data_IF_405523225163
#
_entry.id   IF_405523225163
#
_cell.length_a   1.000
_cell.length_b   1.000
_cell.length_c   1.000
_cell.angle_alpha   90.00
_cell.angle_beta   90.00
_cell.angle_gamma   90.00
#
_symmetry.space_group_name_H-M   'P 1'
#
loop_
_entity.id
_entity.type
_entity.pdbx_description
1 polymer ?
#
# COMPACT_ATOMS: atom_id res chain seq x y z
N UNK A 1 1.53 -24.46 8.26
CA UNK A 1 0.81 -23.14 8.17
C UNK A 1 1.14 -22.76 6.90
N UNK A 2 2.31 -22.10 6.30
CA UNK A 2 3.08 -21.20 5.57
C UNK A 2 2.62 -22.03 4.38
N UNK A 3 2.77 -23.30 3.70
CA UNK A 3 2.27 -24.32 3.22
C UNK A 3 1.30 -24.71 2.88
N UNK A 4 0.18 -24.91 3.47
CA UNK A 4 -1.37 -24.58 3.30
C UNK A 4 -1.76 -23.75 2.74
N UNK A 5 -1.19 -22.27 2.71
CA UNK A 5 -1.63 -20.94 2.40
C UNK A 5 -1.25 -20.81 0.90
N UNK A 6 -0.22 -20.85 0.78
CA UNK A 6 0.26 -21.01 -0.63
C UNK A 6 -0.59 -22.20 -1.53
N UNK A 7 -0.71 -22.99 -1.49
CA UNK A 7 -1.68 -23.78 -1.74
C UNK A 7 -2.94 -23.04 -2.21
N UNK A 8 -3.50 -22.81 -1.38
CA UNK A 8 -4.68 -21.56 -0.86
C UNK A 8 -4.50 -20.30 -2.47
N UNK A 9 -3.93 -19.71 -2.37
CA UNK A 9 -3.09 -18.42 -3.42
C UNK A 9 -3.18 -19.36 -5.11
N UNK A 10 -2.70 -20.19 -4.97
CA UNK A 10 -2.76 -21.64 -6.51
C UNK A 10 -3.74 -22.36 -7.01
N UNK A 11 -4.95 -21.97 -5.80
CA UNK A 11 -5.91 -22.68 -6.04
C UNK A 11 -6.88 -21.37 -6.30
N UNK A 12 -6.65 -20.21 -5.86
CA UNK A 12 -7.44 -19.29 -6.76
C UNK A 12 -6.82 -18.62 -7.89
N UNK A 13 -5.70 -19.05 -8.35
CA UNK A 13 -4.91 -18.81 -9.40
C UNK A 13 -5.62 -19.95 -10.47
N UNK A 14 -5.33 -20.96 -10.07
CA UNK A 14 -5.83 -22.21 -11.00
C UNK A 14 -7.30 -22.18 -11.48
N UNK A 15 -8.18 -21.65 -10.50
CA UNK A 15 -9.79 -21.19 -10.26
C UNK A 15 -10.06 -20.33 -11.55
N UNK A 16 -9.49 -19.16 -11.04
CA UNK A 16 -9.58 -17.82 -12.24
C UNK A 16 -8.89 -18.39 -13.84
N UNK A 17 -8.22 -18.77 -13.69
CA UNK A 17 -7.48 -19.92 -15.01
C UNK A 17 -8.51 -20.60 -15.83
N UNK A 18 -8.99 -21.87 -15.22
CA UNK A 18 -10.00 -22.57 -15.59
C UNK A 18 -11.21 -21.52 -15.72
N UNK A 19 -11.83 -20.57 -15.18
CA UNK A 19 -13.26 -20.21 -15.61
C UNK A 19 -13.21 -19.13 -16.20
N UNK A 20 -12.32 -18.66 -16.90
CA UNK A 20 -11.95 -17.42 -17.69
C UNK A 20 -11.36 -18.14 -18.93
N UNK A 21 -11.10 -19.79 -19.26
CA UNK A 21 -10.65 -20.29 -20.45
C UNK A 21 -9.44 -19.88 -20.68
N UNK A 22 -8.44 -19.46 -19.87
CA UNK A 22 -6.89 -19.52 -19.79
C UNK A 22 -6.39 -20.66 -19.65
N UNK A 23 -5.18 -20.94 -20.26
CA UNK A 23 -4.06 -21.88 -20.16
C UNK A 23 -2.95 -21.61 -19.26
N UNK A 24 -2.81 -20.34 -19.04
CA UNK A 24 -2.00 -20.17 -18.13
C UNK A 24 -1.68 -18.95 -17.33
N UNK A 25 -1.17 -18.56 -16.28
CA UNK A 25 -0.89 -16.80 -15.74
C UNK A 25 0.65 -16.97 -15.18
N UNK A 26 0.79 -15.84 -15.96
CA UNK A 26 2.59 -14.74 -15.98
C UNK A 26 2.28 -14.01 -15.18
N UNK A 27 2.89 -14.15 -14.20
CA UNK A 27 3.45 -13.10 -12.92
C UNK A 27 4.73 -12.64 -13.24
N UNK A 28 5.16 -11.77 -13.80
CA UNK A 28 6.10 -10.62 -13.97
C UNK A 28 6.46 -9.22 -12.83
N UNK A 29 5.36 -8.91 -12.24
CA UNK A 29 5.22 -7.89 -11.29
C UNK A 29 5.76 -8.14 -9.54
N UNK A 30 6.07 -7.22 -9.64
CA UNK A 30 7.02 -8.17 -7.81
C UNK A 30 5.76 -7.79 -7.05
N UNK A 31 4.42 -7.09 -6.97
CA UNK A 31 3.11 -6.85 -6.31
C UNK A 31 2.81 -8.13 -6.46
N UNK A 32 2.80 -9.18 -7.47
CA UNK A 32 2.29 -10.42 -7.78
C UNK A 32 3.21 -11.34 -6.91
N UNK A 33 4.43 -11.20 -7.45
CA UNK A 33 5.51 -12.38 -7.15
C UNK A 33 5.34 -12.08 -5.76
N UNK A 34 5.39 -11.02 -5.08
CA UNK A 34 5.69 -10.78 -3.23
C UNK A 34 3.90 -12.12 -2.79
N UNK A 35 3.05 -11.25 -3.65
CA UNK A 35 1.94 -11.99 -3.12
C UNK A 35 1.89 -13.68 -2.94
N UNK A 36 2.35 -14.19 -4.13
CA UNK A 36 2.15 -15.56 -4.16
C UNK A 36 3.47 -16.66 -3.80
N UNK A 37 4.80 -15.67 -3.71
CA UNK A 37 5.72 -16.13 -2.72
C UNK A 37 5.83 -16.14 -1.31
N UNK A 38 4.74 -15.03 -0.46
CA UNK A 38 4.57 -14.78 0.70
C UNK A 38 5.57 -13.75 1.37
N UNK A 39 5.80 -12.75 0.61
CA UNK A 39 6.72 -11.57 0.41
C UNK A 39 8.15 -11.68 0.02
N UNK A 40 8.81 -13.17 -1.45
CA UNK A 40 9.85 -12.69 -1.70
C UNK A 40 9.75 -11.58 -2.35
N UNK A 41 10.99 -11.46 -3.20
CA UNK A 41 11.23 -10.30 -3.98
C UNK A 41 12.46 -10.55 -4.87
N UNK A 42 12.18 -10.25 -6.35
CA UNK A 42 12.64 -11.03 -7.42
C UNK A 42 12.77 -9.39 -8.14
N UNK A 43 13.15 -8.25 -7.54
CA UNK A 43 14.19 -6.63 -8.23
C UNK A 43 15.42 -7.17 -7.33
N UNK A 44 16.03 -6.34 -8.82
CA UNK A 44 17.20 -5.67 -8.69
C UNK A 44 17.35 -4.80 -8.46
N UNK A 45 16.37 -3.58 -9.51
CA UNK A 45 16.33 -2.67 -9.66
C UNK A 45 15.10 -1.95 -9.28
N UNK A 46 14.90 -1.24 -8.23
CA UNK A 46 13.87 -1.19 -6.83
C UNK A 46 13.03 -0.19 -7.59
N UNK A 47 13.05 0.91 -8.17
CA UNK A 47 12.20 1.94 -9.20
C UNK A 47 11.18 0.72 -10.52
N UNK A 48 11.74 -0.03 -10.61
CA UNK A 48 10.60 -1.25 -11.78
C UNK A 48 9.59 -1.75 -11.04
N UNK A 49 8.47 -1.74 -11.58
CA UNK A 49 7.06 -2.39 -11.08
C UNK A 49 7.49 -4.19 -11.42
N UNK A 50 8.48 -4.44 -12.56
CA UNK A 50 8.30 -5.48 -13.01
C UNK A 50 9.84 -6.08 -12.55
N UNK A 51 9.88 -7.39 -12.39
CA UNK A 51 10.92 -7.80 -11.45
C UNK A 51 11.78 -8.18 -12.92
N UNK A 52 13.13 -9.30 -12.69
CA UNK A 52 14.09 -9.79 -13.23
C UNK A 52 13.54 -11.07 -13.49
N UNK A 53 12.54 -11.68 -12.82
CA UNK A 53 12.11 -13.03 -13.42
C UNK A 53 10.44 -12.84 -13.30
N UNK A 54 9.95 -14.62 -14.03
CA UNK A 54 8.43 -14.15 -14.05
C UNK A 54 8.20 -15.62 -13.45
N UNK A 55 6.74 -15.91 -12.33
CA UNK A 55 6.38 -17.11 -12.10
C UNK A 55 5.04 -17.30 -13.16
N UNK A 56 5.31 -18.62 -13.85
CA UNK A 56 4.47 -18.78 -14.55
C UNK A 56 3.74 -20.26 -14.03
N UNK A 57 2.03 -20.32 -13.62
CA UNK A 57 1.40 -20.83 -13.36
C UNK A 57 0.37 -21.56 -14.20
N UNK A 58 0.58 -23.05 -14.68
CA UNK A 58 -0.41 -23.97 -15.82
C UNK A 58 -1.29 -24.82 -14.36
N UNK A 59 -1.73 -25.81 -15.06
CA UNK A 59 -2.76 -26.33 -14.20
C UNK A 59 -2.16 -27.48 -12.91
N UNK A 60 -0.94 -27.55 -13.51
CA UNK A 60 -0.08 -28.50 -12.72
C UNK A 60 1.18 -28.22 -12.65
N UNK A 61 1.48 -27.18 -12.65
CA UNK A 61 2.88 -26.96 -12.68
C UNK A 61 2.96 -25.48 -12.58
N UNK A 62 4.12 -24.83 -11.73
CA UNK A 62 4.73 -23.85 -11.18
C UNK A 62 6.11 -23.52 -11.93
N UNK A 63 6.71 -22.53 -12.59
CA UNK A 63 7.76 -22.23 -13.17
C UNK A 63 8.85 -20.92 -12.39
N UNK A 64 9.85 -20.92 -12.37
CA UNK A 64 10.16 -19.69 -12.23
C UNK A 64 11.31 -19.62 -13.38
N UNK A 65 10.84 -18.44 -14.32
CA UNK A 65 11.78 -18.09 -15.43
C UNK A 65 12.67 -17.07 -15.25
N UNK A 66 13.76 -17.13 -15.52
CA UNK A 66 14.66 -16.39 -15.04
C UNK A 66 15.84 -16.10 -15.70
N UNK A 67 16.68 -15.03 -15.93
CA UNK A 67 17.92 -14.58 -16.43
C UNK A 67 19.13 -15.60 -15.37
N UNK A 68 20.42 -15.81 -16.09
CA UNK A 68 20.91 -16.98 -15.39
C UNK A 68 21.73 -16.10 -14.00
N UNK A 69 21.70 -14.38 -14.00
CA UNK A 69 22.17 -13.65 -13.14
C UNK A 69 21.76 -14.03 -12.03
N UNK A 70 20.07 -13.69 -12.21
CA UNK A 70 18.98 -13.68 -11.14
C UNK A 70 18.59 -14.97 -10.39
N UNK A 71 18.43 -16.02 -11.16
CA UNK A 71 17.24 -16.51 -11.74
C UNK A 71 17.99 -17.70 -10.21
N UNK A 72 19.10 -17.96 -10.16
CA UNK A 72 19.52 -18.76 -8.92
C UNK A 72 19.39 -18.21 -7.85
N UNK A 73 19.64 -17.44 -7.26
CA UNK A 73 19.42 -16.31 -5.97
C UNK A 73 18.17 -16.47 -5.74
N UNK A 74 17.29 -16.10 -6.81
CA UNK A 74 15.40 -15.81 -6.92
C UNK A 74 14.70 -17.00 -6.22
N UNK A 75 15.17 -18.34 -6.93
CA UNK A 75 14.72 -19.66 -6.40
C UNK A 75 15.55 -20.15 -5.02
N UNK A 76 16.55 -20.21 -4.66
CA UNK A 76 17.48 -20.62 -3.40
C UNK A 76 16.42 -19.39 -2.47
N UNK A 77 16.30 -18.55 -2.67
CA UNK A 77 16.44 -17.64 -1.46
C UNK A 77 14.85 -17.38 -1.10
N UNK A 78 14.10 -16.58 -2.36
CA UNK A 78 12.81 -16.37 -2.61
C UNK A 78 11.72 -17.48 -2.58
N UNK A 79 11.87 -18.67 -3.17
CA UNK A 79 10.79 -19.13 -3.37
C UNK A 79 11.38 -20.99 -2.64
N UNK A 80 11.80 -20.71 -1.57
CA UNK A 80 12.31 -22.22 -0.82
C UNK A 80 10.61 -23.17 -0.27
N UNK A 81 9.99 -22.07 -0.30
CA UNK A 81 8.48 -22.54 0.39
C UNK A 81 7.60 -23.04 -0.87
N UNK A 82 7.85 -22.38 -2.01
CA UNK A 82 7.09 -23.05 -2.87
C UNK A 82 7.82 -24.04 -3.98
N UNK A 83 6.42 -24.59 -4.56
CA UNK A 83 7.46 -26.02 -5.46
C UNK A 83 7.43 -25.51 -6.56
N UNK A 84 8.85 -25.34 -7.48
CA UNK A 84 8.75 -24.49 -8.49
C UNK A 84 9.88 -25.05 -9.33
N UNK A 85 9.49 -25.29 -10.85
CA UNK A 85 10.71 -25.89 -11.85
C UNK A 85 11.28 -24.29 -12.36
N UNK A 86 12.68 -24.36 -12.32
CA UNK A 86 13.70 -23.43 -13.05
C UNK A 86 13.92 -23.76 -14.03
N UNK A 87 13.14 -22.54 -14.38
CA UNK A 87 14.27 -22.47 -16.30
C UNK A 87 14.58 -20.98 -16.46
N UNK A 88 16.09 -21.14 -16.98
CA UNK A 88 17.06 -20.65 -16.44
C UNK A 88 17.44 -20.37 -18.08
N UNK A 89 17.53 -18.60 -18.65
CA UNK A 89 18.23 -18.34 -19.65
C UNK A 89 19.78 -17.78 -19.75
N UNK A 90 20.03 -17.60 -20.72
CA UNK A 90 21.33 -16.19 -20.68
C UNK A 90 20.38 -15.73 -21.15
N UNK A 91 21.65 -14.14 -20.89
CA UNK A 91 20.82 -12.86 -21.22
C UNK A 91 20.75 -12.70 -22.89
N UNK A 92 21.54 -13.32 -23.51
CA UNK A 92 21.64 -13.10 -25.29
C UNK A 92 20.61 -13.80 -25.98
N UNK A 93 20.00 -14.65 -25.14
CA UNK A 93 19.35 -15.84 -25.95
C UNK A 93 17.72 -15.37 -26.24
N UNK A 94 16.51 -14.59 -24.98
CA UNK A 94 15.60 -14.59 -24.95
C UNK A 94 15.18 -13.81 -24.31
N UNK A 95 14.28 -12.75 -24.63
CA UNK A 95 13.17 -12.14 -22.97
C UNK A 95 12.58 -13.05 -22.46
N UNK A 96 12.72 -12.78 -21.40
CA UNK A 96 12.60 -13.62 -19.70
C UNK A 96 10.60 -13.90 -20.01
N UNK A 97 9.98 -12.48 -20.05
CA UNK A 97 8.26 -12.32 -20.67
C UNK A 97 8.07 -13.16 -21.86
N UNK A 98 8.58 -13.73 -23.19
CA UNK A 98 8.21 -13.89 -24.16
C UNK A 98 8.96 -16.05 -23.78
N UNK A 99 9.45 -15.88 -22.92
CA UNK A 99 9.85 -17.64 -22.69
C UNK A 99 8.84 -17.82 -21.26
N UNK A 100 8.10 -17.27 -20.45
CA UNK A 100 7.29 -16.96 -20.03
C UNK A 100 5.59 -17.28 -20.57
N UNK A 101 5.55 -16.68 -20.97
CA UNK A 101 4.37 -16.40 -21.72
C UNK A 101 4.34 -18.32 -23.01
N UNK A 102 5.10 -18.39 -23.66
CA UNK A 102 5.39 -19.22 -24.29
C UNK A 102 5.09 -20.71 -23.22
N UNK A 103 5.64 -20.89 -21.75
CA UNK A 103 4.95 -21.98 -20.98
C UNK A 103 3.99 -21.85 -20.70
N UNK A 104 3.02 -20.73 -20.67
CA UNK A 104 1.78 -20.73 -20.41
C UNK A 104 0.91 -21.11 -21.09
N UNK A 105 0.70 -21.34 -22.25
CA UNK A 105 0.39 -22.21 -23.33
C UNK A 105 -0.15 -21.01 -24.31
N UNK A 106 -1.07 -21.45 -25.03
CA UNK A 106 -1.26 -20.80 -26.15
C UNK A 106 -2.38 -20.05 -25.88
N UNK A 107 -3.12 -19.39 -24.63
CA UNK A 107 -3.91 -18.59 -24.15
C UNK A 107 -3.79 -17.99 -22.80
N UNK A 108 -2.89 -17.94 -22.73
CA UNK A 108 -1.96 -16.88 -21.65
C UNK A 108 -2.53 -16.02 -21.04
N UNK A 109 -2.54 -15.46 -19.43
CA UNK A 109 -3.29 -14.15 -18.79
C UNK A 109 -1.41 -13.76 -18.08
N UNK A 110 -2.04 -12.42 -18.00
CA UNK A 110 -0.34 -12.08 -17.45
C UNK A 110 -0.88 -10.40 -16.88
N UNK A 111 -0.08 -10.24 -15.95
CA UNK A 111 -0.37 -8.75 -15.11
C UNK A 111 0.45 -7.85 -15.86
N UNK A 112 1.46 -8.32 -16.44
CA UNK A 112 2.18 -7.04 -17.30
C UNK A 112 1.51 -7.41 -18.95
N UNK A 113 1.49 -6.20 -19.70
CA UNK A 113 1.19 -6.31 -21.22
C UNK A 113 2.69 -6.90 -22.15
N UNK A 114 2.08 -8.19 -21.95
CA UNK A 114 3.19 -9.40 -23.23
C UNK A 114 2.45 -9.89 -24.22
N UNK A 115 2.65 -9.80 -25.36
CA UNK A 115 2.40 -9.81 -26.89
C UNK A 115 2.05 -11.36 -26.45
N UNK A 116 0.56 -11.51 -26.82
CA UNK A 116 0.18 -13.00 -27.24
C UNK A 116 -0.34 -13.73 -25.89
N UNK A 117 0.17 -12.36 -24.42
CA UNK A 117 -1.21 -12.97 -23.21
C UNK A 117 -2.20 -11.60 -23.22
N UNK A 118 -3.27 -12.22 -22.08
CA UNK A 118 -4.40 -11.13 -22.46
C UNK A 118 -3.79 -10.64 -20.65
N UNK A 119 -3.78 -9.18 -21.27
CA UNK A 119 -3.62 -8.22 -19.83
C UNK A 119 -4.90 -8.36 -18.67
N UNK A 120 -4.41 -8.71 -17.60
CA UNK A 120 -5.63 -8.50 -16.23
C UNK A 120 -5.25 -8.15 -15.01
N UNK A 121 -4.60 -7.29 -15.03
CA UNK A 121 -3.72 -6.71 -13.99
C UNK A 121 -4.82 -6.60 -12.67
N UNK A 122 -6.14 -5.90 -13.08
CA UNK A 122 -7.33 -5.49 -12.16
C UNK A 122 -7.83 -6.96 -11.71
N UNK A 123 -8.17 -8.17 -12.10
CA UNK A 123 -8.36 -9.47 -11.92
C UNK A 123 -7.94 -10.16 -11.16
N UNK A 124 -6.15 -10.05 -11.28
CA UNK A 124 -5.09 -10.22 -10.42
C UNK A 124 -4.95 -10.13 -9.07
N UNK A 125 -5.16 -8.49 -9.43
CA UNK A 125 -5.46 -7.73 -7.78
C UNK A 125 -6.10 -8.47 -6.78
N UNK A 126 -7.47 -8.86 -7.44
CA UNK A 126 -8.59 -9.02 -6.77
C UNK A 126 -8.34 -10.29 -6.39
N UNK A 127 -7.69 -11.31 -6.98
CA UNK A 127 -7.29 -12.93 -6.42
C UNK A 127 -6.31 -12.25 -5.08
N UNK A 128 -6.05 -11.45 -4.54
CA UNK A 128 -5.08 -11.33 -3.42
C UNK A 128 -6.07 -11.04 -2.34
N UNK A 129 -7.16 -10.74 -1.66
CA UNK A 129 -8.05 -11.21 -0.94
C UNK A 129 -9.05 -12.02 -1.42
N UNK A 130 -9.37 -12.56 0.23
CA UNK A 130 -8.92 -12.57 1.29
C UNK A 130 -8.10 -12.60 1.80
N UNK A 131 -6.93 -11.63 2.69
CA UNK A 131 -5.63 -12.10 3.17
C UNK A 131 -6.00 -12.87 4.20
N UNK A 132 -4.94 -13.53 4.52
CA UNK A 132 -4.79 -14.48 5.72
C UNK A 132 -4.39 -13.74 7.54
N UNK A 133 -4.64 -14.36 8.16
CA UNK A 133 -3.93 -14.53 9.38
C UNK A 133 -2.52 -14.38 9.22
N UNK A 134 -1.66 -14.72 8.69
CA UNK A 134 -0.34 -14.09 8.27
C UNK A 134 0.08 -13.02 7.95
N UNK A 135 -0.70 -12.67 6.61
CA UNK A 135 -0.84 -11.49 5.90
C UNK A 135 -1.06 -10.33 7.06
N UNK A 136 -2.37 -10.47 7.89
CA UNK A 136 -2.37 -9.98 9.17
C UNK A 136 -1.41 -9.51 9.74
N UNK A 137 -1.06 -10.62 10.54
CA UNK A 137 -0.05 -10.38 11.28
C UNK A 137 1.19 -9.34 10.59
N UNK A 138 1.47 -9.43 9.51
CA UNK A 138 2.25 -9.22 8.73
C UNK A 138 1.97 -7.31 8.52
N UNK A 139 0.54 -7.04 8.54
CA UNK A 139 0.00 -5.70 8.44
C UNK A 139 0.13 -5.10 9.86
N UNK A 140 0.04 -6.02 10.72
CA UNK A 140 0.28 -5.20 12.48
C UNK A 140 1.51 -4.69 12.47
N UNK A 141 2.49 -5.41 11.87
CA UNK A 141 4.02 -5.34 12.08
C UNK A 141 4.26 -3.94 11.43
N UNK A 142 3.68 -4.04 9.61
CA UNK A 142 4.44 -2.59 9.08
C UNK A 142 3.61 -1.43 9.57
N UNK A 143 2.37 -1.62 10.41
CA UNK A 143 1.85 -0.50 11.07
C UNK A 143 2.29 -0.28 11.81
N UNK A 144 2.64 -1.21 13.13
CA UNK A 144 3.30 -0.57 14.49
C UNK A 144 4.56 -0.12 14.19
N UNK A 145 5.18 -0.86 12.77
CA UNK A 145 6.64 -0.23 12.72
C UNK A 145 6.71 1.47 11.95
N UNK A 146 6.02 1.74 11.39
CA UNK A 146 5.56 2.91 10.69
C UNK A 146 5.44 3.91 12.29
N UNK A 147 4.42 3.90 12.72
CA UNK A 147 4.11 4.57 13.90
C UNK A 147 5.14 5.10 14.48
N UNK A 148 5.82 3.62 14.48
CA UNK A 148 7.12 4.12 15.32
C UNK A 148 8.75 5.10 14.75
N UNK A 149 8.68 4.62 13.76
CA UNK A 149 9.80 5.08 13.15
C UNK A 149 9.16 6.48 13.06
N UNK A 150 8.19 6.65 12.40
CA UNK A 150 8.02 8.35 12.38
C UNK A 150 7.93 9.09 13.53
N UNK A 151 7.50 8.89 14.68
CA UNK A 151 7.58 9.01 15.85
C UNK A 151 8.83 9.54 16.47
N UNK A 152 9.92 8.42 16.43
CA UNK A 152 11.40 8.47 16.29
C UNK A 152 12.00 9.57 15.92
N UNK A 153 11.60 9.45 14.48
CA UNK A 153 12.08 10.95 13.79
C UNK A 153 11.36 11.98 13.65
N UNK A 154 9.93 12.56 14.67
CA UNK A 154 9.86 13.57 15.27
C UNK A 154 10.02 14.15 16.18
N UNK A 155 10.99 12.93 17.37
CA UNK A 155 11.02 12.89 18.30
C UNK A 155 12.76 13.85 18.20
N UNK A 156 13.66 13.44 17.15
CA UNK A 156 14.78 14.29 16.25
C UNK A 156 14.85 15.30 15.59
N UNK A 157 14.10 15.60 14.57
CA UNK A 157 14.11 17.08 13.85
C UNK A 157 13.59 17.87 14.32
N UNK A 158 14.00 19.37 14.14
CA UNK A 158 13.84 20.49 14.83
C UNK A 158 13.44 21.44 13.71
N UNK A 159 12.90 23.08 14.16
CA UNK A 159 12.93 23.83 12.89
C UNK A 159 14.50 24.23 13.01
N UNK A 160 14.65 25.00 11.54
CA UNK A 160 15.57 24.55 11.04
C UNK A 160 16.60 23.76 10.41
N UNK A 161 16.30 22.34 10.71
CA UNK A 161 16.82 21.44 10.16
C UNK A 161 16.25 21.42 8.71
N UNK A 162 17.02 20.53 7.57
CA UNK A 162 16.93 20.51 6.74
C UNK A 162 16.01 19.00 5.77
N UNK A 163 15.05 19.30 5.61
CA UNK A 163 13.95 18.25 4.90
C UNK A 163 15.00 17.33 3.96
N UNK A 164 16.08 17.07 3.56
CA UNK A 164 16.74 15.95 3.24
C UNK A 164 16.78 15.28 4.62
N UNK A 165 17.43 15.97 5.54
CA UNK A 165 17.53 15.13 6.87
C UNK A 165 16.85 14.41 7.37
N UNK A 166 15.18 15.00 7.70
CA UNK A 166 14.28 14.25 7.88
C UNK A 166 14.08 12.95 6.92
N UNK A 167 14.10 13.15 5.94
CA UNK A 167 14.09 12.30 4.90
C UNK A 167 15.20 10.85 5.15
N UNK A 168 16.04 11.23 5.18
CA UNK A 168 17.28 10.14 5.40
C UNK A 168 17.40 9.86 6.74
N UNK A 169 16.94 10.32 7.94
CA UNK A 169 15.94 9.76 9.02
C UNK A 169 14.69 8.70 9.13
N UNK A 170 14.07 9.20 8.41
CA UNK A 170 12.77 8.28 7.51
C UNK A 170 12.98 6.63 7.04
N UNK A 171 13.66 7.07 6.20
CA UNK A 171 14.42 6.06 5.34
C UNK A 171 15.33 4.75 6.13
N UNK A 172 16.56 5.58 7.00
CA UNK A 172 17.38 4.82 8.08
C UNK A 172 16.31 3.98 8.60
N UNK A 173 15.21 4.70 9.47
CA UNK A 173 14.64 3.74 10.81
C UNK A 173 13.80 2.67 10.11
N UNK A 174 13.15 2.77 8.39
CA UNK A 174 13.07 1.57 8.31
C UNK A 174 13.89 0.28 7.65
N UNK A 175 14.57 0.78 6.97
CA UNK A 175 15.88 0.00 6.64
C UNK A 175 16.43 -0.62 7.45
N UNK A 176 16.41 -0.29 9.12
CA UNK A 176 16.89 -1.21 10.10
C UNK A 176 16.05 -2.55 10.24
N UNK A 177 14.79 -2.16 10.09
CA UNK A 177 13.86 -3.32 10.33
C UNK A 177 13.73 -4.04 8.66
N UNK A 178 14.59 -3.94 7.85
CA UNK A 178 14.54 -4.57 6.47
C UNK A 178 13.23 -4.55 5.65
N UNK A 179 12.70 -2.89 6.16
CA UNK A 179 11.73 -2.25 5.89
C UNK A 179 11.73 -1.52 4.16
N UNK A 180 11.45 -1.71 3.11
CA UNK A 180 11.76 -0.21 1.93
C UNK A 180 11.11 0.41 2.19
N UNK A 181 11.27 1.62 1.75
CA UNK A 181 10.21 2.91 1.98
C UNK A 181 10.13 3.83 0.30
N UNK A 182 9.06 3.28 0.00
CA UNK A 182 8.91 3.55 -1.32
C UNK A 182 8.49 5.14 -1.76
N UNK A 183 7.89 5.78 -1.17
CA UNK A 183 7.52 7.09 -1.06
C UNK A 183 8.04 7.53 0.43
N UNK A 184 8.61 9.19 1.06
CA UNK A 184 9.08 9.78 1.74
C UNK A 184 8.27 11.51 0.94
N UNK A 185 7.85 11.85 2.12
CA UNK A 185 7.15 13.36 1.96
C UNK A 185 7.54 13.71 3.24
N UNK A 186 8.08 15.17 3.29
CA UNK A 186 8.14 16.03 4.21
C UNK A 186 7.76 17.49 4.02
N UNK A 187 6.79 17.98 4.20
CA UNK A 187 5.76 19.22 4.14
C UNK A 187 5.96 20.07 5.49
N UNK A 188 6.32 21.28 5.31
CA UNK A 188 6.47 22.36 6.23
C UNK A 188 5.79 23.79 5.79
N UNK A 189 5.19 23.99 6.77
CA UNK A 189 4.99 25.45 6.86
C UNK A 189 3.65 25.48 5.66
N UNK A 190 3.93 27.10 4.79
CA UNK A 190 3.45 27.00 3.55
C UNK A 190 3.22 25.88 2.54
N UNK A 191 3.84 25.06 2.40
CA UNK A 191 4.23 24.07 1.46
C UNK A 191 2.99 22.96 1.59
N UNK A 192 2.82 22.97 3.03
CA UNK A 192 1.39 22.52 3.01
C UNK A 192 -0.04 22.90 2.52
N UNK A 193 0.08 23.95 2.34
CA UNK A 193 -1.14 24.62 1.68
C UNK A 193 -1.18 24.67 0.27
N UNK A 194 -0.20 24.25 0.10
CA UNK A 194 0.50 24.31 -1.46
C UNK A 194 0.10 23.04 -2.10
N UNK A 195 0.68 22.00 -1.60
CA UNK A 195 1.32 20.80 -1.93
C UNK A 195 0.58 19.51 -1.94
N UNK A 196 -0.24 18.75 -2.01
CA UNK A 196 -0.56 17.29 -1.76
C UNK A 196 0.65 16.69 -1.70
N UNK A 197 1.44 16.48 -2.84
CA UNK A 197 2.70 15.75 -2.29
C UNK A 197 4.03 16.55 -1.93
N UNK A 198 4.28 17.11 -0.89
CA UNK A 198 5.82 17.97 -0.63
C UNK A 198 7.14 17.00 -0.78
N UNK A 199 7.51 16.80 -1.85
CA UNK A 199 8.64 16.23 -1.50
C UNK A 199 9.78 17.12 -1.03
N UNK A 200 11.14 16.31 -0.21
CA UNK A 200 12.23 17.21 -0.02
C UNK A 200 13.25 17.65 -0.90
N UNK A 201 13.05 19.01 -0.65
CA UNK A 201 13.56 19.66 -1.71
C UNK A 201 14.91 20.78 -1.50
N UNK A 202 15.06 20.23 0.24
CA UNK A 202 16.62 21.38 0.45
C UNK A 202 15.64 22.48 1.31
N UNK A 203 14.54 22.55 1.69
CA UNK A 203 13.71 23.61 2.34
C UNK A 203 14.16 23.04 3.98
N UNK A 204 14.48 24.44 4.81
CA UNK A 204 14.75 24.31 6.19
C UNK A 204 13.01 23.87 6.75
N UNK A 205 13.02 23.36 8.02
CA UNK A 205 11.82 23.22 8.71
C UNK A 205 11.10 23.85 9.60
N UNK A 206 9.79 24.43 9.04
CA UNK A 206 9.57 25.02 10.07
C UNK A 206 8.60 24.79 11.51
N UNK A 207 7.80 25.53 11.56
CA UNK A 207 7.02 25.37 12.74
C UNK A 207 5.93 24.21 12.78
N UNK A 208 5.36 24.12 11.30
CA UNK A 208 4.33 22.88 11.02
C UNK A 208 5.07 22.14 10.00
N UNK A 209 5.41 20.77 10.29
CA UNK A 209 6.13 20.04 9.78
C UNK A 209 5.09 18.72 9.79
N UNK A 210 5.09 17.98 8.47
CA UNK A 210 4.25 17.17 8.51
C UNK A 210 5.31 15.70 7.76
N UNK A 211 5.36 14.60 8.13
CA UNK A 211 6.54 13.67 7.71
C UNK A 211 5.30 12.66 7.36
N UNK A 212 5.50 12.03 6.06
CA UNK A 212 4.96 10.57 5.73
C UNK A 212 5.88 9.45 4.89
N UNK A 213 5.31 8.65 5.41
CA UNK A 213 6.04 7.52 4.28
C UNK A 213 4.99 6.38 3.92
N UNK A 214 5.40 6.03 3.12
CA UNK A 214 4.76 4.47 2.01
C UNK A 214 6.10 3.82 2.42
N UNK A 215 5.63 2.60 3.65
CA UNK A 215 6.42 1.68 3.82
C UNK A 215 6.31 0.39 2.89
N UNK A 216 7.01 -0.53 2.92
CA UNK A 216 6.63 -1.98 2.27
C UNK A 216 7.55 -3.15 3.05
N UNK A 217 6.86 -3.58 3.80
CA UNK A 217 7.10 -4.91 4.29
C UNK A 217 6.77 -6.18 3.34
N UNK A 218 7.59 -7.32 3.19
CA UNK A 218 6.90 -8.31 2.02
C UNK A 218 6.43 -8.45 0.89
N UNK A 219 6.48 -7.44 0.86
CA UNK A 219 5.34 -6.69 -0.23
C UNK A 219 4.35 -6.07 0.10
N UNK A 220 3.84 -6.11 1.27
CA UNK A 220 2.13 -5.23 1.87
C UNK A 220 2.87 -3.59 2.23
N UNK A 221 2.12 -3.23 1.57
CA UNK A 221 2.04 -1.82 2.16
C UNK A 221 1.46 -0.89 3.13
N UNK A 222 2.26 0.19 3.76
CA UNK A 222 1.11 1.24 4.69
C UNK A 222 1.51 2.49 4.22
N UNK A 223 0.69 3.28 4.27
CA UNK A 223 0.93 5.00 4.46
C UNK A 223 0.27 5.58 5.04
N UNK A 224 1.66 6.01 5.91
CA UNK A 224 0.73 6.81 6.99
C UNK A 224 1.51 8.25 7.40
N UNK A 225 0.75 8.97 7.70
CA UNK A 225 1.44 10.57 7.58
C UNK A 225 1.18 11.00 9.29
N UNK A 226 2.47 11.83 9.52
CA UNK A 226 2.21 12.47 10.98
C UNK A 226 2.28 14.02 11.14
N UNK A 227 1.76 14.59 11.51
CA UNK A 227 1.71 16.04 11.89
C UNK A 227 2.56 16.48 13.14
N UNK A 228 3.40 17.27 13.24
CA UNK A 228 4.02 18.09 14.24
C UNK A 228 4.09 19.60 14.08
N UNK A 229 3.87 20.46 15.14
CA UNK A 229 3.55 21.90 15.51
C UNK A 229 4.76 22.26 16.45
N UNK A 230 5.18 23.28 16.37
CA UNK A 230 6.60 23.45 17.13
C UNK A 230 5.88 25.10 17.85
N UNK A 231 4.90 24.85 19.17
CA UNK A 231 4.69 26.27 19.22
C UNK A 231 4.30 25.54 20.84
N UNK A 232 3.12 26.38 21.81
CA UNK A 232 2.54 26.06 22.87
C UNK A 232 0.83 26.03 22.06
N UNK A 233 0.26 26.08 21.09
CA UNK A 233 -0.55 25.93 20.65
C UNK A 233 -0.97 25.66 18.92
N UNK A 234 -1.33 24.83 18.60
CA UNK A 234 -1.36 24.77 17.26
C UNK A 234 -3.08 25.46 16.75
N UNK A 235 -2.35 26.74 15.69
CA UNK A 235 -3.21 27.97 14.91
C UNK A 235 -4.90 27.03 14.31
N UNK A 236 -5.79 27.61 14.31
CA UNK A 236 -6.79 27.67 13.82
C UNK A 236 -6.95 26.98 12.60
N UNK A 237 -5.97 27.67 11.81
CA UNK A 237 -5.88 27.47 10.55
C UNK A 237 -5.30 26.05 9.82
N UNK A 238 -4.72 25.27 10.93
CA UNK A 238 -4.04 24.06 10.71
C UNK A 238 -4.77 23.19 11.42
N UNK A 239 -5.46 23.61 12.62
CA UNK A 239 -5.96 22.64 13.54
C UNK A 239 -7.84 22.55 12.59
N UNK A 240 -8.26 23.11 12.09
CA UNK A 240 -9.35 23.40 11.65
C UNK A 240 -9.77 22.00 10.37
N UNK A 241 -8.35 22.65 9.80
CA UNK A 241 -8.87 21.58 8.40
C UNK A 241 -8.35 20.28 8.80
N UNK A 242 -7.28 19.97 9.62
CA UNK A 242 -6.54 18.75 10.57
C UNK A 242 -7.95 17.96 11.23
N UNK A 243 -8.94 19.03 11.68
CA UNK A 243 -9.73 17.95 12.33
C UNK A 243 -11.09 17.09 11.31
N UNK A 244 -11.07 18.15 10.08
CA UNK A 244 -11.91 17.94 9.21
C UNK A 244 -11.63 16.68 8.65
N UNK A 245 -9.95 16.49 8.23
CA UNK A 245 -9.42 15.08 7.66
C UNK A 245 -10.03 14.08 8.20
N UNK A 246 -9.56 14.16 9.69
CA UNK A 246 -9.66 13.34 10.86
C UNK A 246 -11.31 12.59 10.34
N UNK A 247 -12.00 13.44 11.21
CA UNK A 247 -14.11 13.46 10.31
C UNK A 247 -13.82 12.33 9.37
N UNK A 248 -13.10 12.90 8.20
CA UNK A 248 -13.42 12.17 6.89
C UNK A 248 -12.98 10.76 6.78
N UNK A 249 -11.49 10.61 7.43
CA UNK A 249 -11.05 9.44 7.43
C UNK A 249 -11.83 8.80 8.56
N UNK A 250 -12.17 9.08 9.61
CA UNK A 250 -13.13 7.85 10.15
C UNK A 250 -14.43 7.78 9.64
N UNK A 251 -15.13 8.79 9.27
CA UNK A 251 -16.28 8.19 7.78
C UNK A 251 -15.90 6.94 7.14
N UNK A 252 -14.65 7.89 6.09
CA UNK A 252 -14.52 6.25 5.23
C UNK A 252 -14.07 4.80 5.82
N UNK A 253 -13.45 4.61 7.45
CA UNK A 253 -12.81 3.81 7.58
C UNK A 253 -14.61 2.71 8.54
N UNK A 254 -15.58 3.74 8.82
CA UNK A 254 -16.53 3.34 9.23
C UNK A 254 -17.84 2.60 8.11
N UNK A 255 -17.03 2.58 7.09
CA UNK A 255 -18.34 2.34 5.85
C UNK A 255 -17.30 1.24 5.61
N UNK A 256 -16.50 0.76 5.67
CA UNK A 256 -15.51 -0.52 5.42
C UNK A 256 -15.91 -1.72 5.73
N UNK A 257 -17.13 -1.98 5.82
CA UNK A 257 -17.75 -3.10 6.11
C UNK A 257 -18.33 -4.10 4.91
N UNK A 258 -18.25 -5.27 4.77
CA UNK A 258 -19.06 -5.78 3.36
C UNK A 258 -20.10 -5.99 3.18
N UNK A 259 -19.98 -6.08 1.89
CA UNK A 259 -21.24 -5.78 1.05
C UNK A 259 -21.36 -4.06 0.65
N UNK A 260 -20.62 -3.06 1.29
CA UNK A 260 -21.17 -2.07 1.21
C UNK A 260 -20.24 -1.50 -0.32
N UNK A 261 -20.78 -1.08 -1.09
CA UNK A 261 -20.25 -0.22 -2.60
C UNK A 261 -19.44 0.87 -2.16
N UNK A 262 -18.04 0.51 -2.76
CA UNK A 262 -17.18 1.72 -2.90
C UNK A 262 -17.54 2.81 -3.41
N UNK A 263 -18.51 2.86 -4.34
CA UNK A 263 -18.95 4.39 -4.42
C UNK A 263 -19.47 5.17 -3.91
N UNK A 264 -20.44 4.60 -3.04
CA UNK A 264 -20.86 4.89 -1.75
C UNK A 264 -20.41 5.28 -0.59
N UNK A 265 -19.00 4.97 -0.42
CA UNK A 265 -18.25 5.49 0.40
C UNK A 265 -17.41 6.88 0.08
N UNK A 266 -17.39 6.82 -1.68
CA UNK A 266 -16.53 7.89 -1.95
C UNK A 266 -17.82 9.28 -2.24
N UNK A 267 -18.92 8.87 -1.99
CA UNK A 267 -20.29 9.61 -2.09
C UNK A 267 -20.55 10.24 -1.21
N UNK A 268 -20.64 9.14 0.33
CA UNK A 268 -20.40 10.11 1.30
C UNK A 268 -19.43 11.00 2.11
N UNK A 269 -18.45 10.60 1.50
CA UNK A 269 -17.34 11.15 1.50
C UNK A 269 -17.55 12.81 0.80
N UNK A 270 -17.43 12.57 0.05
CA UNK A 270 -18.14 14.25 -0.80
C UNK A 270 -18.87 15.35 0.12
N UNK A 271 -20.30 14.65 0.15
CA UNK A 271 -20.90 15.07 1.00
C UNK A 271 -20.89 15.25 2.51
N UNK A 272 -19.76 14.82 3.11
CA UNK A 272 -19.12 15.38 4.27
C UNK A 272 -18.53 16.25 4.38
N UNK A 273 -17.55 16.69 3.21
CA UNK A 273 -16.66 17.31 2.57
C UNK A 273 -17.79 19.32 2.23
N UNK A 274 -18.87 19.06 1.98
CA UNK A 274 -19.86 19.72 1.80
C UNK A 274 -20.20 20.26 2.91
N UNK A 275 -20.65 19.01 3.86
CA UNK A 275 -21.26 19.78 5.22
C UNK A 275 -20.14 20.04 5.91
N UNK A 276 -18.96 20.20 5.87
CA UNK A 276 -17.88 20.75 6.80
C UNK A 276 -17.39 21.86 6.17
N UNK A 277 -17.74 22.09 5.19
CA UNK A 277 -16.96 23.80 4.71
C UNK A 277 -16.03 23.51 3.69
N UNK A 278 -15.50 22.62 3.05
CA UNK A 278 -14.36 22.32 2.20
C UNK A 278 -14.80 21.35 1.01
N UNK A 279 -15.85 22.00 0.31
CA UNK A 279 -16.39 21.36 -0.61
C UNK A 279 -15.58 21.54 -1.95
N UNK A 280 -14.45 21.78 -2.40
CA UNK A 280 -13.79 22.03 -3.00
C UNK A 280 -12.38 20.77 -2.75
N UNK A 281 -12.49 20.45 -1.55
CA UNK A 281 -10.95 19.88 -1.24
C UNK A 281 -11.06 18.39 -1.66
N UNK A 282 -11.70 17.89 -1.58
CA UNK A 282 -12.03 16.67 -2.34
C UNK A 282 -11.35 16.14 -3.91
N UNK A 283 -11.55 17.28 -4.39
CA UNK A 283 -10.92 17.32 -5.96
C UNK A 283 -9.81 17.46 -5.97
N UNK A 284 -8.84 17.99 -5.11
CA UNK A 284 -7.83 18.05 -5.15
C UNK A 284 -6.79 16.94 -4.93
N UNK A 285 -7.18 15.59 -4.21
CA UNK A 285 -6.42 14.32 -4.25
C UNK A 285 -7.57 13.25 -4.13
N UNK A 286 -7.22 12.42 -4.69
CA UNK A 286 -7.77 10.98 -4.48
C UNK A 286 -7.71 10.33 -2.90
N UNK A 287 -9.38 9.60 -2.64
CA UNK A 287 -9.11 9.41 -1.04
C UNK A 287 -8.63 8.09 -0.68
N UNK A 288 -7.48 7.89 -1.59
CA UNK A 288 -7.54 6.48 -1.44
C UNK A 288 -7.65 4.99 -1.46
N UNK A 289 -7.92 4.11 -0.54
CA UNK A 289 -8.23 3.25 -0.97
C UNK A 289 -8.09 1.69 -0.63
N UNK A 290 -8.40 0.48 -1.29
CA UNK A 290 -7.73 -0.93 -0.40
C UNK A 290 -6.57 -0.92 -0.96
N UNK A 291 -5.64 -1.20 0.19
CA UNK A 291 -4.02 -1.61 -0.10
C UNK A 291 -4.13 -3.19 -0.01
N UNK A 292 -2.66 -3.58 0.07
CA UNK A 292 -2.13 -4.37 -0.05
C UNK A 292 -0.41 -4.95 -0.50
N UNK A 293 -0.37 -5.71 -1.36
CA UNK A 293 0.65 -5.75 -2.52
C UNK A 293 0.94 -4.76 -3.36
N UNK A 294 0.24 -3.59 -3.73
CA UNK A 294 0.24 -2.62 -4.50
C UNK A 294 -0.28 -1.47 -3.15
N UNK A 295 0.77 -0.36 -3.68
CA UNK A 295 0.55 0.61 -3.10
C UNK A 295 -0.66 1.58 -2.75
N UNK A 296 -1.82 1.37 -3.65
CA UNK A 296 -3.63 1.61 -3.27
C UNK A 296 -4.11 1.03 -4.61
N UNK A 297 -4.92 0.98 -4.66
CA UNK A 297 -5.79 0.49 -5.58
C UNK A 297 -6.20 2.04 -5.84
N UNK A 298 -6.27 3.20 -5.92
CA UNK A 298 -6.80 4.18 -6.21
C UNK A 298 -7.68 4.26 -7.47
N UNK A 299 -8.12 3.21 -8.02
CA UNK A 299 -8.71 2.85 -8.96
C UNK A 299 -10.06 3.20 -8.87
N UNK A 300 -10.59 4.54 -8.25
CA UNK A 300 -11.25 5.44 -8.10
C UNK A 300 -12.49 5.65 -9.35
N UNK A 301 -12.37 4.96 -9.78
CA UNK A 301 -13.55 5.60 -10.74
C UNK A 301 -14.92 4.69 -9.77
N UNK A 302 -15.42 6.16 -9.38
CA UNK A 302 -16.64 6.08 -9.40
C UNK A 302 -18.40 5.13 -9.55
N UNK A 303 -17.40 4.19 -10.79
CA UNK A 303 -18.50 3.40 -11.63
C UNK A 303 -17.78 1.72 -11.34
N UNK A 304 -16.96 1.56 -10.55
CA UNK A 304 -16.52 0.08 -9.81
C UNK A 304 -17.86 -0.04 -9.01
N UNK A 305 -18.72 -0.93 -9.79
CA UNK A 305 -19.54 -1.67 -9.08
C UNK A 305 -19.46 -2.72 -7.51
N UNK A 306 -17.92 -2.43 -7.44
CA UNK A 306 -17.39 -2.94 -6.30
C UNK A 306 -17.85 -3.03 -4.65
N UNK A 307 -18.38 -3.84 -4.37
CA UNK A 307 -18.60 -3.96 -2.71
C UNK A 307 -16.84 -4.57 -2.06
N UNK A 308 -17.35 -4.10 -0.99
CA UNK A 308 -15.81 -4.12 0.13
C UNK A 308 -16.46 -5.41 0.62
N UNK A 309 -15.27 -6.39 0.58
CA UNK A 309 -15.00 -7.68 0.85
C UNK A 309 -14.59 -7.67 2.21
N UNK A 310 -14.55 -9.21 3.35
CA UNK A 310 -14.44 -8.84 4.59
C UNK A 310 -12.71 -9.31 4.59
N UNK A 311 -11.98 -9.30 5.23
CA UNK A 311 -9.98 -9.20 4.99
C UNK A 311 -9.72 -8.79 4.26
N UNK A 312 -10.08 -6.94 4.13
CA UNK A 312 -9.46 -5.99 3.09
C UNK A 312 -8.33 -5.64 4.36
N UNK A 313 -7.38 -4.46 3.60
CA UNK A 313 -6.89 -3.78 4.12
C UNK A 313 -7.10 -2.11 3.16
N UNK A 314 -6.84 -1.10 3.95
CA UNK A 314 -7.25 0.46 3.56
C UNK A 314 -6.54 1.41 3.82
N UNK A 315 -5.87 2.25 3.04
CA UNK A 315 -4.92 3.44 2.99
C UNK A 315 -6.06 4.70 2.78
N UNK A 316 -6.54 5.33 3.26
CA UNK A 316 -7.14 6.62 2.91
C UNK A 316 -6.10 7.56 3.50
N UNK A 317 -6.24 8.16 2.39
CA UNK A 317 -5.37 9.78 1.93
C UNK A 317 -6.43 11.23 2.45
N UNK A 318 -6.74 11.03 3.08
CA UNK A 318 -7.63 12.51 3.44
C UNK A 318 -6.69 13.49 3.64
N UNK A 319 -7.52 14.80 2.24
CA UNK A 319 -6.28 16.45 2.51
C UNK A 319 -7.43 17.00 2.79
N UNK A 320 -7.19 18.27 3.81
CA UNK A 320 -8.32 19.50 4.07
C UNK A 320 -6.87 20.41 3.26
N UNK A 321 -7.49 21.60 2.70
CA UNK A 321 -6.11 22.60 3.08
C UNK A 321 -5.53 23.18 3.62
N UNK A 322 -4.20 22.52 4.00
CA UNK A 322 -2.91 22.31 4.64
C UNK A 322 -2.92 21.70 5.90
N UNK A 323 -4.03 20.47 5.79
CA UNK A 323 -3.80 18.81 6.58
C UNK A 323 -3.74 17.95 5.50
N UNK A 324 -2.86 17.01 5.96
CA UNK A 324 -3.25 15.31 5.13
C UNK A 324 -3.08 14.70 6.48
N UNK A 325 -3.85 13.26 6.47
CA UNK A 325 -4.02 12.16 7.33
C UNK A 325 -4.15 11.20 6.66
N UNK A 326 -3.20 10.33 7.10
CA UNK A 326 -3.21 8.91 6.46
C UNK A 326 -2.86 7.83 7.17
N UNK A 327 -4.44 6.53 7.46
CA UNK A 327 -3.81 5.67 8.65
C UNK A 327 -3.72 4.12 7.82
N UNK A 328 -3.36 3.54 7.90
CA UNK A 328 -3.69 1.87 7.33
C UNK A 328 -4.64 1.69 8.14
N UNK A 329 -5.49 0.69 7.89
CA UNK A 329 -6.47 0.58 8.51
C UNK A 329 -6.94 -1.03 7.80
N UNK A 330 -7.58 -1.81 8.57
CA UNK A 330 -8.59 -3.22 8.00
C UNK A 330 -9.39 -3.65 8.39
N UNK A 331 -9.72 -4.15 7.38
CA UNK A 331 -11.51 -4.96 7.93
C UNK A 331 -11.06 -6.19 8.20
N UNK A 332 -12.05 -6.97 9.32
CA UNK A 332 -11.03 -8.12 9.77
C UNK A 332 -12.21 -8.88 10.89
N UNK A 333 -13.22 -9.62 9.84
CA UNK A 333 -14.14 -10.67 10.70
C UNK A 333 -14.92 -9.60 11.24
N UNK A 334 -15.40 -8.62 10.61
CA UNK A 334 -16.63 -7.44 11.11
C UNK A 334 -16.23 -6.44 11.75
N UNK A 335 -14.77 -6.58 12.43
CA UNK A 335 -14.36 -5.66 13.24
C UNK A 335 -13.33 -4.13 11.79
N UNK A 336 -13.44 -3.28 11.83
CA UNK A 336 -12.43 -2.25 11.47
C UNK A 336 -11.43 -1.97 12.42
N UNK A 337 -10.30 -1.74 12.10
CA UNK A 337 -9.01 -1.55 12.97
C UNK A 337 -7.89 -0.54 12.46
N UNK A 338 -7.27 -0.21 13.06
CA UNK A 338 -6.35 1.40 12.18
C UNK A 338 -5.42 0.35 13.42
N UNK A 339 -4.05 -0.03 12.02
CA UNK A 339 -3.06 -0.80 12.14
C UNK A 339 -1.85 -0.09 12.64
N UNK A 340 -1.75 1.47 12.49
CA UNK A 340 -0.87 2.44 12.37
C UNK A 340 -0.13 3.36 13.54
N UNK A 341 -1.43 2.96 14.64
CA UNK A 341 -1.49 3.85 15.69
C UNK A 341 -1.39 2.73 16.63
N UNK A 342 -0.35 2.85 17.33
CA UNK A 342 0.60 2.16 18.81
C UNK A 342 -0.10 3.06 19.58
N UNK A 343 -0.25 4.29 19.84
CA UNK A 343 -0.74 4.73 21.29
C UNK A 343 0.45 5.69 21.24
N UNK A 344 1.73 5.98 20.56
CA UNK A 344 2.88 6.90 20.75
C UNK A 344 2.81 8.17 20.80
N UNK A 345 2.04 8.74 19.65
CA UNK A 345 1.06 10.16 19.38
C UNK A 345 0.23 10.47 20.23
N UNK A 346 -0.03 11.62 20.31
CA UNK A 346 -1.39 12.49 21.16
C UNK A 346 -2.73 11.79 20.27
N UNK A 347 -3.50 11.59 20.40
CA UNK A 347 -4.60 10.98 20.09
C UNK A 347 -6.11 11.28 20.37
N UNK A 348 -7.37 11.23 19.37
CA UNK A 348 -8.28 11.66 19.51
C UNK A 348 -9.58 10.49 19.37
N UNK A 349 -10.44 10.04 20.07
CA UNK A 349 -11.28 9.30 19.50
C UNK A 349 -12.57 9.88 18.64
N UNK A 350 -12.64 9.47 17.16
CA UNK A 350 -13.40 10.07 16.09
C UNK A 350 -14.56 8.83 16.66
N UNK A 351 -15.85 9.20 16.71
CA UNK A 351 -17.73 8.77 16.02
C UNK A 351 -17.89 8.95 14.99
N UNK A 352 -18.02 7.94 13.97
CA UNK A 352 -18.80 7.46 12.82
C UNK A 352 -19.78 6.29 12.62
N UNK A 353 -20.63 6.58 11.89
CA UNK A 353 -21.63 5.51 11.95
C UNK A 353 -21.57 4.31 12.94
N UNK A 354 -21.70 4.43 14.44
CA UNK A 354 -21.27 3.60 15.61
C UNK A 354 -20.29 3.24 16.02
N UNK A 355 -19.24 3.46 14.94
CA UNK A 355 -17.65 3.12 15.14
C UNK A 355 -17.12 4.30 15.72
N UNK A 356 -16.07 3.26 16.92
CA UNK A 356 -14.66 4.76 17.13
C UNK A 356 -13.49 3.99 16.53
N UNK A 357 -13.00 5.73 15.93
CA UNK A 357 -11.77 5.19 15.92
C UNK A 357 -11.00 6.07 16.96
N UNK A 358 -9.59 5.71 17.07
CA UNK A 358 -8.89 6.67 17.76
C UNK A 358 -7.46 6.79 16.88
N UNK A 359 -7.67 8.24 16.89
CA UNK A 359 -6.70 8.93 15.52
C UNK A 359 -5.62 9.39 16.14
N UNK A 360 -4.25 9.67 15.33
CA UNK A 360 -3.44 10.23 16.14
C UNK A 360 -3.65 11.93 15.59
N UNK A 361 -3.29 12.73 16.88
CA UNK A 361 -3.33 13.97 16.56
C UNK A 361 -1.73 14.77 16.12
N UNK A 362 -1.91 16.13 15.61
CA UNK A 362 -0.16 16.85 15.93
C UNK A 362 -0.43 16.86 16.82
N UNK A 363 1.04 16.80 17.39
CA UNK A 363 2.44 16.82 17.83
C UNK A 363 2.62 18.14 18.47
N UNK A 364 2.29 18.49 19.45
CA UNK A 364 2.90 19.51 20.06
C UNK A 364 4.43 19.71 20.67
N UNK A 365 5.37 20.10 20.01
CA UNK A 365 6.82 20.62 20.87
C UNK A 365 7.41 22.09 20.98
#
# INVERSE_FOLDING_TARGET
MEVDFMSKKLDRIRRYINENGFTGMVLARQDNFSWLSCGGNHRVIEPRDTGHAALVITEDKVYLVGQYMDCRRIFDEELSKLSVEAVVLYWYEQSVLEKACALAGNHPVADEPIPGAAFRLGDIYDLHTPFSDDEYADFKHIGAVSDRVLYEVACQIHPGMVDYEAEALIRYGFAKENIQCDVVLVGTDDRMFKYQHPNPVGRKLGKYVMLHAAARYKGLHSNVSRSIYYGDSVPDEIAIPYEVACRIQAYCMSRCVAGTYWADIVKGQRELYEKLGYSEDWKYHYPGGRTGYYVSQSDLSLQQGRTIENREAYDFYITATGAKVEELSINWDGNHEVLSHTGLWPSRIYEANGSKFDLPQIMLR
#
